data_IF_697925277495
#
_entry.id   IF_697925277495
#
_cell.length_a   1.000
_cell.length_b   1.000
_cell.length_c   1.000
_cell.angle_alpha   90.00
_cell.angle_beta   90.00
_cell.angle_gamma   90.00
#
_symmetry.space_group_name_H-M   'P 1'
#
loop_
_entity.id
_entity.type
_entity.pdbx_description
1 polymer ?
#
# COMPACT_ATOMS: atom_id res chain seq x y z
N UNK A 1 58.52 60.06 -27.48
CA UNK A 1 58.82 58.90 -27.04
C UNK A 1 57.64 58.66 -25.97
N UNK A 2 56.99 57.94 -26.32
CA UNK A 2 56.74 56.36 -24.64
C UNK A 2 55.78 55.48 -25.57
N UNK A 3 56.04 54.37 -25.59
CA UNK A 3 55.25 53.29 -25.18
C UNK A 3 54.46 53.06 -24.58
N UNK A 4 53.21 52.30 -24.62
CA UNK A 4 52.34 51.58 -24.15
C UNK A 4 51.55 51.27 -24.48
N UNK A 5 51.32 49.09 -24.88
CA UNK A 5 50.69 48.56 -25.44
C UNK A 5 49.44 48.59 -24.46
N UNK A 6 48.52 48.11 -24.85
CA UNK A 6 47.02 47.81 -23.85
C UNK A 6 46.23 46.84 -24.38
N UNK A 7 46.45 45.42 -23.92
CA UNK A 7 45.49 44.23 -24.60
C UNK A 7 43.92 44.41 -24.79
N UNK A 8 44.13 43.00 -25.53
CA UNK A 8 42.39 42.72 -26.02
C UNK A 8 41.93 41.89 -25.12
N UNK A 9 40.69 41.77 -24.46
CA UNK A 9 40.19 41.19 -23.64
C UNK A 9 38.82 41.15 -24.09
N UNK A 10 38.68 40.17 -24.85
CA UNK A 10 37.28 39.31 -25.43
C UNK A 10 36.57 38.24 -24.16
N UNK A 11 35.90 38.63 -23.65
CA UNK A 11 34.80 38.01 -23.06
C UNK A 11 34.01 36.79 -23.62
N UNK A 12 34.25 35.73 -23.57
CA UNK A 12 33.63 34.85 -24.18
C UNK A 12 32.35 34.23 -23.47
N UNK A 13 31.20 34.88 -23.00
CA UNK A 13 30.33 33.91 -22.93
C UNK A 13 29.89 32.58 -23.03
N UNK A 14 30.49 31.73 -22.38
CA UNK A 14 30.24 30.30 -22.40
C UNK A 14 28.63 30.23 -21.74
N UNK A 15 27.69 30.11 -22.29
CA UNK A 15 26.45 29.44 -21.49
C UNK A 15 25.90 28.07 -21.75
N UNK A 16 26.79 27.70 -20.27
CA UNK A 16 26.64 25.96 -20.32
C UNK A 16 25.07 25.79 -19.96
N UNK A 17 24.32 25.65 -20.54
CA UNK A 17 22.85 25.10 -20.35
C UNK A 17 23.32 24.07 -19.67
N UNK A 18 23.06 24.09 -18.66
CA UNK A 18 22.96 22.43 -17.47
C UNK A 18 21.01 21.84 -17.85
N UNK A 19 21.37 20.84 -18.98
CA UNK A 19 19.69 19.87 -19.04
C UNK A 19 20.35 19.62 -17.68
N UNK A 20 19.13 19.54 -16.69
CA UNK A 20 18.45 19.03 -15.53
C UNK A 20 17.92 17.43 -16.34
N UNK A 21 18.97 16.57 -16.60
CA UNK A 21 18.43 15.26 -16.56
C UNK A 21 17.50 14.65 -15.27
N UNK A 22 16.06 14.41 -15.47
CA UNK A 22 15.40 14.42 -14.28
C UNK A 22 15.60 12.79 -14.46
N UNK A 23 16.79 12.12 -14.03
CA UNK A 23 16.62 10.87 -14.07
C UNK A 23 15.31 10.59 -13.24
N UNK A 24 13.78 9.58 -14.39
CA UNK A 24 13.31 8.89 -13.50
C UNK A 24 14.04 8.00 -12.88
N UNK A 25 14.06 7.64 -11.89
CA UNK A 25 14.21 6.83 -10.77
C UNK A 25 13.11 5.65 -11.07
N UNK A 26 13.28 5.01 -11.93
CA UNK A 26 12.75 3.75 -12.29
C UNK A 26 13.24 2.67 -11.04
N UNK A 27 12.61 2.87 -9.76
CA UNK A 27 12.74 2.03 -8.75
C UNK A 27 12.82 0.72 -9.30
N UNK A 28 14.09 -0.07 -8.85
CA UNK A 28 14.11 -1.29 -9.45
C UNK A 28 12.65 -1.55 -9.40
N UNK A 29 12.27 -2.95 -10.04
CA UNK A 29 11.37 -3.73 -10.19
C UNK A 29 11.58 -4.85 -9.67
N UNK A 30 11.44 -5.14 -8.03
CA UNK A 30 12.18 -5.54 -6.57
C UNK A 30 12.08 -6.99 -7.71
N UNK A 31 13.28 -7.33 -8.17
CA UNK A 31 13.88 -9.08 -8.25
C UNK A 31 12.66 -10.15 -7.86
N UNK A 32 12.01 -10.73 -8.48
CA UNK A 32 10.82 -11.85 -8.15
C UNK A 32 11.06 -12.39 -6.96
N UNK A 33 10.60 -11.51 -5.87
CA UNK A 33 10.46 -12.08 -4.15
C UNK A 33 9.45 -13.48 -4.31
N UNK A 34 10.77 -14.08 -3.78
CA UNK A 34 10.22 -15.80 -3.46
C UNK A 34 8.04 -15.90 -3.10
N UNK A 35 7.28 -17.08 -3.61
CA UNK A 35 6.21 -16.47 -3.50
C UNK A 35 5.81 -16.98 -1.76
N UNK A 36 5.22 -16.62 -0.94
CA UNK A 36 5.15 -16.66 0.00
C UNK A 36 4.64 -17.43 0.66
N UNK A 37 4.54 -18.23 1.81
CA UNK A 37 4.01 -19.18 2.78
C UNK A 37 2.80 -19.27 2.84
N UNK A 38 1.97 -19.91 3.44
CA UNK A 38 0.19 -19.75 3.57
C UNK A 38 0.05 -18.33 4.49
N UNK A 39 1.45 -18.23 5.81
CA UNK A 39 0.61 -17.32 6.65
C UNK A 39 1.28 -16.13 6.49
N UNK A 40 2.25 -16.58 5.83
CA UNK A 40 3.03 -14.53 5.21
C UNK A 40 2.58 -13.80 4.46
N UNK A 41 2.75 -12.66 4.90
CA UNK A 41 2.11 -11.24 4.18
C UNK A 41 2.85 -10.69 3.70
N UNK A 42 4.41 -11.03 3.69
CA UNK A 42 5.26 -10.24 2.38
C UNK A 42 6.13 -11.54 1.81
N UNK A 43 6.59 -11.07 0.11
CA UNK A 43 6.52 -12.04 -0.47
C UNK A 43 5.55 -11.90 -1.93
N UNK A 44 5.58 -12.62 -3.09
CA UNK A 44 5.28 -12.78 -4.52
C UNK A 44 4.03 -13.50 -3.89
N UNK A 45 2.53 -13.13 -4.49
CA UNK A 45 1.08 -13.76 -4.26
C UNK A 45 1.60 -15.00 -4.57
N UNK A 46 0.48 -16.02 -3.70
CA UNK A 46 0.19 -17.09 -3.95
C UNK A 46 -0.80 -17.35 -5.06
N UNK A 47 -1.43 -16.58 -5.38
CA UNK A 47 -2.61 -16.14 -6.21
C UNK A 47 -2.34 -15.47 -7.65
N UNK A 48 -2.99 -15.78 -8.51
CA UNK A 48 -2.62 -14.39 -9.56
C UNK A 48 -4.13 -13.40 -9.68
N UNK A 49 -3.57 -12.28 -10.18
CA UNK A 49 -4.55 -11.25 -10.22
C UNK A 49 -5.84 -11.92 -10.75
N UNK A 50 -5.84 -13.13 -11.48
CA UNK A 50 -7.05 -13.54 -12.60
C UNK A 50 -7.45 -14.31 -11.28
N UNK A 51 -6.79 -15.19 -10.70
CA UNK A 51 -7.34 -16.14 -9.59
C UNK A 51 -8.26 -15.72 -8.84
N UNK A 52 -7.80 -14.18 -7.83
CA UNK A 52 -8.20 -13.44 -7.55
C UNK A 52 -9.82 -12.52 -7.71
N UNK A 53 -9.57 -12.06 -9.08
CA UNK A 53 -10.95 -11.68 -9.39
C UNK A 53 -11.79 -12.92 -9.57
N UNK A 54 -11.27 -14.07 -9.84
CA UNK A 54 -12.28 -15.07 -10.60
C UNK A 54 -13.27 -15.75 -9.11
N UNK A 55 -12.59 -15.68 -7.94
CA UNK A 55 -12.85 -16.08 -6.99
C UNK A 55 -13.85 -14.84 -6.25
N UNK A 56 -13.18 -13.58 -6.30
CA UNK A 56 -14.27 -12.35 -5.77
C UNK A 56 -15.42 -12.63 -6.99
N UNK A 57 -15.67 -12.75 -7.85
CA UNK A 57 -16.74 -12.97 -8.57
C UNK A 57 -17.92 -13.92 -8.25
N UNK A 58 -17.25 -15.10 -8.11
CA UNK A 58 -17.88 -16.53 -7.11
C UNK A 58 -18.83 -15.71 -5.83
N UNK A 59 -17.80 -15.33 -4.79
CA UNK A 59 -18.76 -14.62 -3.85
C UNK A 59 -19.23 -13.30 -4.34
N UNK A 60 -19.96 -12.96 -5.30
CA UNK A 60 -20.56 -11.66 -5.85
C UNK A 60 -20.01 -10.67 -4.67
N UNK A 61 -18.85 -10.38 -4.79
CA UNK A 61 -17.92 -8.94 -4.67
C UNK A 61 -18.69 -8.00 -5.25
N UNK A 62 -18.69 -6.86 -4.82
CA UNK A 62 -19.45 -5.42 -5.77
C UNK A 62 -18.10 -5.11 -6.51
N UNK A 63 -18.61 -3.97 -7.09
CA UNK A 63 -17.56 -3.18 -8.15
C UNK A 63 -16.68 -2.60 -7.40
N UNK A 64 -16.96 -2.55 -6.11
CA UNK A 64 -15.72 -1.46 -5.42
C UNK A 64 -14.36 -2.38 -4.82
N UNK A 65 -14.41 -3.75 -4.76
CA UNK A 65 -13.74 -4.98 -5.00
C UNK A 65 -12.98 -5.35 -6.15
N UNK A 66 -14.05 -5.23 -7.24
CA UNK A 66 -13.57 -5.53 -8.24
C UNK A 66 -12.15 -4.77 -9.23
N UNK A 67 -13.04 -3.47 -8.56
CA UNK A 67 -11.88 -1.96 -9.10
C UNK A 67 -10.30 -2.16 -8.17
N UNK A 68 -10.47 -2.85 -7.14
CA UNK A 68 -9.03 -2.54 -6.56
C UNK A 68 -8.35 -3.44 -6.46
N UNK A 69 -8.53 -4.66 -6.84
CA UNK A 69 -7.83 -5.67 -7.35
C UNK A 69 -6.35 -5.90 -7.98
N UNK A 70 -6.97 -5.32 -9.33
CA UNK A 70 -5.92 -5.10 -10.30
C UNK A 70 -4.91 -3.73 -9.97
N UNK A 71 -5.60 -2.88 -8.93
CA UNK A 71 -4.60 -1.70 -8.58
C UNK A 71 -3.16 -2.34 -7.00
N UNK A 72 -4.20 -3.06 -6.52
CA UNK A 72 -3.21 -3.94 -5.12
C UNK A 72 -2.27 -4.89 -5.91
N UNK A 73 -2.12 -5.67 -7.41
CA UNK A 73 -1.14 -6.55 -7.70
C UNK A 73 -0.80 -5.38 -8.61
N UNK A 74 -1.01 -4.10 -8.67
CA UNK A 74 0.00 -2.67 -9.15
C UNK A 74 1.03 -2.73 -8.04
N UNK A 75 0.29 -1.96 -6.57
CA UNK A 75 0.92 -1.21 -5.96
C UNK A 75 1.63 -1.97 -5.23
N UNK A 76 0.94 -2.88 -4.04
CA UNK A 76 1.48 -3.82 -2.96
C UNK A 76 3.41 -4.48 -3.08
N UNK A 77 3.20 -4.99 -4.84
CA UNK A 77 4.36 -5.22 -4.81
C UNK A 77 5.82 -4.45 -4.66
N UNK A 78 4.97 -3.23 -4.76
CA UNK A 78 6.60 -2.55 -4.47
C UNK A 78 6.95 -2.15 -3.12
N UNK A 79 6.43 -2.48 -2.15
CA UNK A 79 6.26 -2.88 -0.64
C UNK A 79 6.78 -4.13 -0.65
N UNK A 80 7.19 -5.81 -1.59
CA UNK A 80 7.22 -6.20 -0.85
C UNK A 80 5.91 -7.00 -0.62
N UNK A 81 4.79 -6.27 -0.49
CA UNK A 81 3.20 -6.47 0.65
C UNK A 81 2.97 -7.98 -0.59
N UNK A 82 2.31 -9.01 -0.74
CA UNK A 82 1.35 -10.12 -0.96
C UNK A 82 -0.01 -9.19 -1.80
N UNK A 83 -0.22 -9.53 -2.86
CA UNK A 83 -1.57 -8.15 -2.68
C UNK A 83 -2.91 -9.41 -3.03
N UNK A 84 -2.38 -10.59 -2.89
CA UNK A 84 -3.70 -11.68 -2.84
C UNK A 84 -4.28 -11.39 -1.02
N UNK A 85 -3.29 -11.60 -0.10
CA UNK A 85 -3.48 -10.96 0.90
C UNK A 85 -4.23 -9.44 1.42
N UNK A 86 -3.77 -8.54 0.61
CA UNK A 86 -4.51 -7.30 1.18
C UNK A 86 -6.20 -7.35 0.01
N UNK A 87 -5.90 -8.24 -1.16
CA UNK A 87 -7.22 -8.28 -1.32
C UNK A 87 -8.37 -9.47 -0.33
N UNK A 88 -7.63 -9.91 0.22
CA UNK A 88 -8.47 -11.03 1.22
C UNK A 88 -9.02 -10.22 2.20
N UNK A 89 -7.97 -9.37 2.76
CA UNK A 89 -7.90 -8.32 4.05
C UNK A 89 -8.99 -7.30 3.53
N UNK A 90 -9.26 -6.65 1.94
CA UNK A 90 -9.90 -5.64 1.57
C UNK A 90 -11.82 -6.19 1.88
N UNK A 91 -11.73 -7.34 1.05
CA UNK A 91 -13.17 -8.43 1.12
C UNK A 91 -13.43 -8.45 2.62
N UNK A 92 -12.88 -8.63 3.83
CA UNK A 92 -13.47 -8.80 4.67
C UNK A 92 -13.97 -7.52 5.81
N UNK A 93 -12.74 -6.56 5.54
CA UNK A 93 -12.99 -5.09 6.10
C UNK A 93 -14.51 -4.33 5.54
N UNK A 94 -14.79 -4.47 4.06
CA UNK A 94 -15.49 -3.90 3.33
C UNK A 94 -17.31 -4.91 3.17
N UNK A 95 -16.84 -5.67 3.60
CA UNK A 95 -18.34 -6.80 3.89
C UNK A 95 -17.95 -6.88 2.27
N UNK A 96 -17.35 -7.57 1.45
CA UNK A 96 -17.45 -7.63 0.01
C UNK A 96 -17.50 -6.75 -0.85
N UNK A 97 -17.11 -5.32 0.03
CA UNK A 97 -17.39 -3.97 -1.18
C UNK A 97 -18.69 -3.47 -0.51
N UNK A 98 -19.68 -3.89 0.30
CA UNK A 98 -21.18 -3.58 0.47
C UNK A 98 -20.90 -2.13 1.26
N UNK A 99 -19.58 -2.39 2.23
CA UNK A 99 -19.94 -1.06 3.56
C UNK A 99 -20.77 -0.93 4.04
N UNK A 100 -21.06 -2.55 5.09
CA UNK A 100 -22.39 -2.13 5.88
C UNK A 100 -22.14 -1.03 7.38
N UNK A 101 -20.66 -1.14 7.48
CA UNK A 101 -20.36 -0.13 8.70
C UNK A 101 -20.19 1.34 8.40
N UNK A 102 -19.43 2.15 9.51
CA UNK A 102 -19.02 3.38 9.10
C UNK A 102 -18.34 3.95 8.08
N UNK A 103 -17.39 3.31 7.80
CA UNK A 103 -16.20 3.14 6.21
C UNK A 103 -17.08 3.79 5.32
N UNK A 104 -16.50 4.93 4.32
CA UNK A 104 -17.02 4.70 3.21
C UNK A 104 -16.61 4.01 1.80
N UNK A 105 -17.06 3.93 1.03
CA UNK A 105 -16.31 3.32 -0.47
C UNK A 105 -15.02 4.13 -0.87
N UNK A 106 -13.81 3.07 -1.29
CA UNK A 106 -12.62 3.27 -1.25
C UNK A 106 -11.97 2.74 -0.04
N UNK A 107 -12.20 3.61 1.63
CA UNK A 107 -11.42 2.92 2.29
C UNK A 107 -11.67 1.32 2.28
N UNK A 108 -10.96 0.72 1.80
CA UNK A 108 -10.92 -1.11 1.84
C UNK A 108 -10.49 -1.62 2.93
N UNK A 109 -10.20 -0.65 4.34
CA UNK A 109 -9.48 -1.41 5.38
C UNK A 109 -9.68 -0.96 7.07
N UNK A 110 -11.09 -0.18 6.68
CA UNK A 110 -11.73 0.49 7.70
C UNK A 110 -10.70 1.59 8.75
N UNK A 111 -10.27 2.40 7.73
CA UNK A 111 -8.56 3.18 8.10
C UNK A 111 -8.98 4.58 8.62
N UNK A 112 -9.12 4.85 10.05
CA UNK A 112 -9.09 6.00 10.51
C UNK A 112 -8.15 7.28 10.26
N UNK A 113 -8.90 8.41 9.98
CA UNK A 113 -7.55 9.87 10.38
C UNK A 113 -6.52 9.90 11.27
N UNK A 114 -5.57 10.56 11.42
CA UNK A 114 -4.43 10.85 11.98
C UNK A 114 -4.85 11.36 13.34
N UNK A 115 -4.09 10.85 14.37
CA UNK A 115 -4.25 11.03 16.19
C UNK A 115 -5.38 10.17 16.47
N UNK A 116 -5.92 10.93 17.63
CA UNK A 116 -6.77 10.41 18.58
C UNK A 116 -8.33 10.88 18.11
N UNK A 117 -8.63 9.58 18.03
CA UNK A 117 -10.04 9.46 17.05
C UNK A 117 -10.73 8.70 17.55
N UNK A 118 -12.59 8.75 17.32
CA UNK A 118 -13.18 7.68 17.79
C UNK A 118 -13.46 6.92 16.59
N UNK A 119 -14.47 6.41 17.15
CA UNK A 119 -15.17 5.22 15.92
C UNK A 119 -16.47 5.76 15.47
N UNK A 120 -16.75 7.16 15.32
CA UNK A 120 -17.87 7.55 14.42
C UNK A 120 -17.83 7.68 12.93
N UNK A 121 -18.33 7.51 12.41
CA UNK A 121 -18.46 7.51 10.51
C UNK A 121 -17.23 8.94 9.89
N UNK A 122 -17.75 10.10 10.95
CA UNK A 122 -16.47 11.45 10.92
C UNK A 122 -14.90 10.94 10.77
N UNK A 123 -14.82 9.91 11.59
CA UNK A 123 -13.38 9.39 12.18
C UNK A 123 -12.57 8.95 11.17
N UNK A 124 -13.41 8.32 10.05
CA UNK A 124 -12.96 7.16 9.43
C UNK A 124 -12.33 8.28 7.68
N UNK A 125 -11.59 7.91 7.19
CA UNK A 125 -10.45 8.62 6.03
C UNK A 125 -11.62 7.90 4.81
N UNK A 126 -11.83 9.80 3.81
CA UNK A 126 -12.76 9.21 2.74
C UNK A 126 -11.48 9.26 1.20
N UNK A 127 -11.35 8.05 0.91
CA UNK A 127 -10.43 8.08 -0.42
C UNK A 127 -11.33 9.12 -1.60
N UNK A 128 -10.43 9.70 -2.62
CA UNK A 128 -11.30 9.81 -3.40
C UNK A 128 -11.08 9.44 -4.80
N UNK A 129 -10.76 8.13 -4.39
CA UNK A 129 -10.86 7.07 -5.91
C UNK A 129 -10.15 5.33 -5.43
N UNK A 130 -10.75 4.34 -6.22
CA UNK A 130 -9.85 3.42 -5.58
C UNK A 130 -8.32 3.21 -5.84
N UNK A 131 -7.68 4.06 -6.85
CA UNK A 131 -6.50 4.23 -6.59
C UNK A 131 -5.96 4.70 -4.97
N UNK A 132 -6.20 5.89 -4.65
CA UNK A 132 -6.06 6.49 -3.36
C UNK A 132 -6.33 5.56 -2.10
N UNK A 133 -7.46 4.72 -2.37
CA UNK A 133 -8.06 4.13 -1.53
C UNK A 133 -7.05 2.61 -0.90
N UNK A 134 -6.57 1.88 -2.59
CA UNK A 134 -5.18 0.85 -2.35
C UNK A 134 -4.14 1.35 -1.82
N UNK A 135 -3.70 2.76 -2.58
CA UNK A 135 -2.22 3.16 -1.65
C UNK A 135 -2.76 3.64 -0.62
N UNK A 136 -3.74 3.95 0.03
CA UNK A 136 -4.07 4.14 1.54
C UNK A 136 -3.69 2.69 2.16
N UNK A 137 -4.73 1.56 1.81
CA UNK A 137 -4.68 0.49 2.49
C UNK A 137 -3.23 -0.18 2.32
N UNK A 138 -2.49 -0.23 1.16
CA UNK A 138 -1.12 -0.85 1.20
C UNK A 138 0.12 -0.12 2.19
N UNK A 139 -0.24 1.66 2.22
CA UNK A 139 1.01 1.79 3.01
C UNK A 139 0.31 1.90 4.60
N UNK A 140 -0.80 1.87 5.07
CA UNK A 140 -1.09 1.63 6.00
C UNK A 140 -0.44 -0.06 6.52
N UNK A 141 -0.46 -1.06 5.52
CA UNK A 141 -0.05 -2.43 5.90
C UNK A 141 1.45 -2.18 5.92
N UNK A 142 2.15 -1.01 5.08
CA UNK A 142 3.84 -0.60 5.06
C UNK A 142 4.34 -0.23 6.18
N UNK A 143 2.88 0.55 7.09
CA UNK A 143 3.08 0.93 8.53
C UNK A 143 3.46 -0.39 9.31
N UNK A 144 2.33 -1.17 8.98
CA UNK A 144 2.99 -2.54 10.50
C UNK A 144 4.19 -3.59 9.81
N UNK A 145 4.98 -3.32 8.90
CA UNK A 145 5.85 -4.48 8.30
C UNK A 145 6.96 -3.96 8.27
N UNK A 146 6.73 -2.60 8.46
CA UNK A 146 8.18 -1.80 8.55
C UNK A 146 8.63 -1.25 7.03
N UNK A 147 7.64 -1.10 6.00
CA UNK A 147 8.16 -0.82 4.62
C UNK A 147 8.21 0.61 4.81
N UNK A 148 8.55 1.09 3.74
CA UNK A 148 8.54 2.69 3.12
C UNK A 148 7.03 2.92 2.56
N UNK A 149 6.62 3.84 2.46
CA UNK A 149 4.86 4.23 1.84
C UNK A 149 5.46 4.45 0.49
N UNK A 150 4.49 4.03 -0.35
CA UNK A 150 4.22 4.53 -1.84
C UNK A 150 3.73 6.28 -1.96
N UNK A 151 4.57 6.73 -1.96
CA UNK A 151 4.35 8.46 -1.87
C UNK A 151 4.31 8.69 -0.73
N UNK A 152 3.69 10.01 -0.76
CA UNK A 152 2.88 10.89 0.85
C UNK A 152 2.12 9.70 1.01
N UNK A 153 2.37 8.96 2.62
CA UNK A 153 1.12 8.28 3.08
C UNK A 153 -0.07 9.23 3.96
N UNK A 154 -0.99 8.74 4.11
CA UNK A 154 -1.98 9.43 5.15
C UNK A 154 -1.80 9.50 6.35
N UNK A 155 -2.22 10.20 7.49
CA UNK A 155 -1.57 10.25 8.40
C UNK A 155 -1.99 9.07 9.85
N UNK A 156 -2.58 8.90 9.31
CA UNK A 156 -3.04 7.40 10.50
C UNK A 156 -1.43 6.72 10.16
N UNK A 157 -0.99 6.53 9.00
CA UNK A 157 0.49 5.71 8.63
C UNK A 157 1.40 6.08 9.49
N UNK A 158 1.70 7.03 10.39
CA UNK A 158 2.38 7.50 11.28
C UNK A 158 2.53 7.20 12.78
N UNK A 159 0.67 6.86 12.98
CA UNK A 159 0.34 6.44 14.15
C UNK A 159 1.03 4.57 14.17
N UNK A 160 0.00 4.05 13.37
CA UNK A 160 0.28 2.71 13.41
C UNK A 160 2.07 2.30 13.46
N UNK A 161 2.41 3.12 12.84
CA UNK A 161 4.25 2.82 12.27
C UNK A 161 4.68 3.37 13.91
N UNK A 162 4.24 4.48 14.80
CA UNK A 162 4.84 4.61 15.80
C UNK A 162 4.51 3.45 17.22
N UNK A 163 3.20 2.94 17.08
CA UNK A 163 2.54 1.76 17.68
C UNK A 163 3.59 0.39 17.27
N UNK A 164 4.06 0.12 16.18
CA UNK A 164 4.60 -0.97 15.89
C UNK A 164 6.01 -0.73 16.45
N UNK A 165 6.84 0.50 16.36
CA UNK A 165 8.32 0.57 16.60
C UNK A 165 8.29 0.81 18.71
N UNK A 166 6.71 0.47 18.81
CA UNK A 166 6.71 0.53 20.78
C UNK A 166 6.68 -0.83 20.87
N UNK A 167 6.19 -1.96 19.89
CA UNK A 167 6.41 -3.10 20.67
C UNK A 167 7.78 -3.82 19.47
N UNK A 168 8.31 -2.93 18.83
CA UNK A 168 9.80 -3.81 19.03
C UNK A 168 9.87 -4.88 17.82
N UNK A 169 8.99 -4.78 17.19
CA UNK A 169 8.57 -5.70 16.04
C UNK A 169 7.44 -5.33 14.65
N UNK A 170 7.83 -6.06 14.18
CA UNK A 170 7.13 -5.66 12.59
C UNK A 170 6.06 -6.96 12.29
N UNK A 171 5.48 -7.03 11.78
CA UNK A 171 4.23 -7.81 11.27
C UNK A 171 4.91 -8.62 10.36
N UNK A 172 4.91 -9.57 10.43
CA UNK A 172 5.11 -10.92 9.16
C UNK A 172 4.26 -11.70 8.52
N UNK A 173 2.94 -12.18 9.53
CA UNK A 173 2.68 -13.08 9.30
C UNK A 173 0.66 -12.76 9.55
N UNK A 174 0.21 -13.28 8.98
CA UNK A 174 -1.28 -13.44 8.95
C UNK A 174 -1.76 -13.93 10.18
N UNK A 175 -1.43 -14.46 10.91
CA UNK A 175 -1.79 -14.91 12.03
C UNK A 175 -1.47 -13.85 13.11
N UNK A 176 -0.42 -12.44 13.13
CA UNK A 176 -0.69 -11.33 13.59
C UNK A 176 -0.91 -10.08 13.82
N UNK A 177 -2.19 -10.50 12.78
CA UNK A 177 -3.02 -9.37 12.44
C UNK A 177 -4.42 -9.51 13.75
N UNK A 178 -4.30 -10.55 13.83
CA UNK A 178 -5.85 -9.87 15.29
C UNK A 178 -4.96 -9.71 16.51
N UNK A 179 -6.14 -9.69 17.42
CA UNK A 179 -5.69 -9.91 18.44
C UNK A 179 -5.12 -8.09 19.65
N UNK A 180 -6.26 -7.38 18.44
CA UNK A 180 -5.68 -6.02 19.00
C UNK A 180 -4.28 -5.42 18.26
N UNK A 181 -4.12 -5.79 17.24
CA UNK A 181 -2.35 -5.62 16.76
C UNK A 181 -3.25 -4.76 15.19
N UNK A 182 -4.07 -5.41 14.64
CA UNK A 182 -4.54 -4.75 13.67
C UNK A 182 -6.20 -4.89 13.99
N UNK A 183 -6.22 -5.80 13.88
CA UNK A 183 -8.38 -6.20 14.79
C UNK A 183 -8.22 -6.27 16.14
N UNK A 184 -9.06 -5.87 16.53
CA UNK A 184 -9.24 -6.64 18.31
C UNK A 184 -9.99 -8.33 17.89
N UNK A 185 -10.57 -8.55 17.14
CA UNK A 185 -11.43 -9.95 16.66
C UNK A 185 -10.11 -10.45 16.82
N UNK A 186 -9.67 -11.89 17.35
CA UNK A 186 -9.05 -13.06 17.67
C UNK A 186 -8.77 -14.11 16.55
N UNK A 187 -10.58 -13.72 15.96
CA UNK A 187 -10.66 -15.04 14.71
C UNK A 187 -10.25 -13.78 13.12
N UNK A 188 -10.27 -12.81 13.25
CA UNK A 188 -9.55 -12.00 12.24
C UNK A 188 -8.49 -13.05 11.15
N UNK A 189 -7.65 -13.03 11.74
CA UNK A 189 -6.65 -13.57 10.83
C UNK A 189 -7.01 -15.17 10.12
N UNK A 190 -7.54 -15.93 11.06
CA UNK A 190 -8.99 -17.24 10.20
C UNK A 190 -9.80 -16.36 9.02
N UNK A 191 -10.19 -15.99 9.56
CA UNK A 191 -11.06 -15.14 8.31
C UNK A 191 -10.66 -14.85 7.09
N UNK A 192 -9.57 -14.31 7.31
CA UNK A 192 -8.69 -13.93 6.00
C UNK A 192 -8.00 -14.90 5.39
N UNK A 193 -7.38 -16.18 5.90
CA UNK A 193 -6.94 -17.62 5.22
C UNK A 193 -8.43 -18.50 4.65
N UNK A 194 -9.31 -17.86 5.83
CA UNK A 194 -10.50 -18.97 4.72
C UNK A 194 -10.98 -18.28 3.09
N UNK A 195 -10.49 -16.68 3.00
CA UNK A 195 -10.83 -16.17 1.84
C UNK A 195 -9.53 -16.45 0.99
N UNK A 196 -8.58 -16.62 1.20
CA UNK A 196 -6.73 -17.31 0.60
C UNK A 196 -6.97 -19.05 0.09
N UNK A 197 -7.52 -19.52 1.03
CA UNK A 197 -7.62 -20.98 0.68
C UNK A 197 -9.17 -21.56 -0.38
N UNK A 198 -10.28 -20.21 -0.34
CA UNK A 198 -11.13 -20.54 -0.98
C UNK A 198 -10.70 -19.84 -2.33
N UNK A 199 -9.54 -19.17 -2.53
CA UNK A 199 -9.01 -18.94 -3.82
C UNK A 199 -8.23 -19.66 -4.40
N UNK A 200 -7.57 -20.69 -3.49
CA UNK A 200 -7.08 -21.62 -4.63
C UNK A 200 -7.92 -23.02 -5.06
N UNK A 201 -9.43 -23.22 -4.37
CA UNK A 201 -10.03 -24.51 -4.32
C UNK A 201 -10.37 -24.44 -5.81
N UNK A 202 -11.26 -23.33 -6.97
CA UNK A 202 -11.79 -23.47 -7.80
C UNK A 202 -10.72 -22.97 -9.28
#
# INVERSE_FOLDING_TARGET
>A
MLRYLALISLTVFLASGLVALVEARTEPVLAATAVRGPDQILGAPRYSQTTVERYARSINCSRYIMKTIPIYYRLAPRRNIAPDVLAAQAIVETGRGYYGGDSKPWNMAGIKKGGTVGDDPKDFEVPPSAYEGVRMHVNHMAAYTGKRPVGKPHDRFYDARAAQEQRAWWVRRISELGDGIWATDPTYASTIRNHLDNMGRR
#
